data_IF_162367965104
#
_entry.id   IF_162367965104
#
_cell.length_a   1.000
_cell.length_b   1.000
_cell.length_c   1.000
_cell.angle_alpha   90.00
_cell.angle_beta   90.00
_cell.angle_gamma   90.00
#
_symmetry.space_group_name_H-M   'P 1'
#
loop_
_entity.id
_entity.type
_entity.pdbx_description
1 polymer ?
#
# COMPACT_ATOMS: atom_id res chain seq x y z
N UNK A 1 11.63 -15.91 5.02
CA UNK A 1 11.20 -15.00 4.13
C UNK A 1 9.28 -15.32 3.79
N UNK A 2 8.95 -13.86 4.36
CA UNK A 2 7.25 -13.70 4.18
C UNK A 2 7.17 -12.69 3.11
N UNK A 3 5.88 -13.09 2.23
CA UNK A 3 5.50 -12.35 0.93
C UNK A 3 4.58 -11.74 1.23
N UNK A 4 4.76 -10.92 0.65
CA UNK A 4 3.73 -9.65 0.65
C UNK A 4 3.51 -9.25 -0.76
N UNK A 5 1.96 -8.24 -0.96
CA UNK A 5 1.73 -7.66 -2.06
C UNK A 5 1.61 -5.69 -1.87
N UNK A 6 1.94 -5.37 -3.32
CA UNK A 6 2.01 -4.13 -2.62
C UNK A 6 1.81 -3.55 -4.21
N UNK A 7 0.20 -2.50 -3.77
CA UNK A 7 -0.48 -2.01 -4.47
C UNK A 7 -0.16 -0.42 -4.83
N UNK A 8 0.39 -0.10 -5.77
CA UNK A 8 0.44 1.09 -6.17
C UNK A 8 -0.42 1.67 -7.16
N UNK A 9 -0.44 3.00 -6.40
CA UNK A 9 -1.43 3.54 -7.03
C UNK A 9 -0.81 4.69 -7.84
N UNK A 10 -0.85 4.69 -9.13
CA UNK A 10 -0.58 6.27 -9.94
C UNK A 10 -1.59 6.75 -10.93
N UNK A 11 -1.16 7.86 -11.27
CA UNK A 11 -2.20 8.85 -11.50
C UNK A 11 -2.49 8.69 -12.93
N UNK A 12 -1.43 7.71 -13.64
CA UNK A 12 -1.65 7.45 -15.19
C UNK A 12 -3.09 6.10 -15.21
N UNK A 13 -3.57 5.58 -14.50
CA UNK A 13 -4.00 4.43 -14.42
C UNK A 13 -5.29 4.64 -13.44
N UNK A 14 -6.10 3.81 -13.73
CA UNK A 14 -7.86 3.65 -12.96
C UNK A 14 -6.96 2.45 -11.94
N UNK A 15 -6.85 1.39 -12.78
CA UNK A 15 -6.07 0.68 -11.61
C UNK A 15 -4.69 0.25 -10.85
N UNK A 16 -4.92 0.03 -9.72
CA UNK A 16 -3.77 0.03 -8.76
C UNK A 16 -2.37 -1.33 -9.72
N UNK A 17 -1.16 -0.91 -9.62
CA UNK A 17 -0.46 -2.30 -10.16
C UNK A 17 0.11 -3.04 -8.66
N UNK A 18 0.36 -4.32 -9.11
CA UNK A 18 0.26 -4.94 -8.03
C UNK A 18 2.20 -5.44 -8.68
N UNK A 19 2.55 -5.67 -6.99
CA UNK A 19 3.92 -5.87 -6.77
C UNK A 19 4.20 -6.96 -6.09
N UNK A 20 4.70 -7.94 -5.85
CA UNK A 20 4.80 -9.28 -5.64
C UNK A 20 6.41 -8.87 -4.67
N UNK A 21 6.85 -9.04 -3.80
CA UNK A 21 7.77 -8.49 -3.03
C UNK A 21 8.14 -10.41 -1.73
N UNK A 22 9.36 -10.07 -1.52
CA UNK A 22 9.61 -11.09 -0.12
C UNK A 22 10.43 -10.39 0.76
N UNK A 23 10.04 -10.18 1.85
CA UNK A 23 10.82 -9.22 2.86
C UNK A 23 11.33 -10.74 3.80
N UNK A 24 12.61 -10.33 4.68
CA UNK A 24 13.01 -11.14 5.91
C UNK A 24 12.29 -10.89 7.13
N UNK A 25 11.18 -9.72 7.27
CA UNK A 25 10.69 -8.88 8.26
C UNK A 25 9.37 -7.90 7.62
N UNK A 26 8.81 -7.36 8.73
CA UNK A 26 8.00 -6.21 7.90
C UNK A 26 8.78 -5.18 7.60
N UNK A 27 9.77 -4.39 8.91
CA UNK A 27 10.86 -3.45 8.29
C UNK A 27 10.64 -3.40 6.98
N UNK A 28 11.66 -4.34 6.37
CA UNK A 28 12.17 -4.62 4.77
C UNK A 28 11.34 -4.77 4.14
N UNK A 29 9.83 -5.13 4.04
CA UNK A 29 8.54 -4.69 3.79
C UNK A 29 7.89 -3.55 3.16
N UNK A 30 8.11 -2.61 4.36
CA UNK A 30 7.93 -1.50 4.48
C UNK A 30 8.83 -0.64 3.74
N UNK A 31 10.06 -0.96 3.82
CA UNK A 31 11.29 -0.26 3.00
C UNK A 31 11.14 0.05 1.68
N UNK A 32 10.53 -1.46 1.30
CA UNK A 32 10.80 -1.91 -0.48
C UNK A 32 9.31 -1.16 -0.64
N UNK A 33 7.69 -1.03 0.06
CA UNK A 33 6.97 -0.60 -0.25
C UNK A 33 7.26 1.12 -0.55
N UNK A 34 7.48 1.74 0.34
CA UNK A 34 8.40 3.67 0.36
C UNK A 34 9.33 3.50 -1.29
N UNK A 35 10.17 2.32 -1.05
CA UNK A 35 11.06 3.33 -2.29
C UNK A 35 10.49 2.82 -3.51
N UNK A 36 9.28 1.82 -3.86
CA UNK A 36 8.26 1.71 -4.82
C UNK A 36 7.47 3.07 -5.36
N UNK A 37 7.09 4.02 -3.52
CA UNK A 37 6.50 4.65 -4.12
C UNK A 37 6.80 5.89 -4.71
N UNK A 38 8.37 6.32 -4.32
CA UNK A 38 9.14 7.15 -4.52
C UNK A 38 10.01 6.91 -6.34
N UNK A 39 9.73 5.50 -6.48
CA UNK A 39 10.48 5.27 -8.11
C UNK A 39 9.76 6.54 -8.96
N UNK A 40 8.52 6.60 -9.21
CA UNK A 40 7.64 7.41 -9.97
C UNK A 40 7.37 8.68 -9.17
N UNK A 41 7.61 9.85 -9.59
CA UNK A 41 6.15 11.10 -9.41
C UNK A 41 4.88 11.19 -9.74
N UNK A 42 4.59 9.83 -10.35
CA UNK A 42 3.45 9.75 -11.03
C UNK A 42 2.63 8.83 -9.87
N UNK A 43 3.35 7.99 -9.18
CA UNK A 43 3.01 7.58 -8.04
C UNK A 43 2.33 8.19 -6.61
N UNK A 44 1.20 7.70 -6.07
CA UNK A 44 0.21 8.77 -5.50
C UNK A 44 0.44 7.92 -4.62
N UNK A 45 0.07 6.96 -3.92
CA UNK A 45 0.12 5.72 -3.11
C UNK A 45 0.59 4.74 -3.26
N UNK A 46 1.00 4.00 -1.90
CA UNK A 46 0.85 2.75 -1.64
C UNK A 46 0.37 1.88 -0.51
N UNK A 47 -0.48 0.48 -1.02
CA UNK A 47 -1.17 -0.05 -0.26
C UNK A 47 -0.11 -1.81 0.42
N UNK A 48 0.24 -2.02 1.34
CA UNK A 48 1.27 -2.93 1.65
C UNK A 48 0.30 -3.76 2.82
N UNK A 49 -0.32 -5.13 2.14
CA UNK A 49 -0.74 -6.45 2.18
C UNK A 49 0.15 -7.66 2.70
N UNK A 50 0.21 -8.97 3.68
CA UNK A 50 0.36 -9.49 4.06
C UNK A 50 -0.94 -10.33 4.79
N UNK A 51 -0.86 -11.62 3.98
CA UNK A 51 -1.85 -12.85 4.22
C UNK A 51 -3.16 -12.60 4.42
N UNK A 52 -3.47 -11.61 3.09
CA UNK A 52 -4.99 -11.16 3.20
C UNK A 52 -5.46 -9.63 3.86
N UNK A 53 -4.52 -9.46 4.74
CA UNK A 53 -4.63 -8.01 5.44
C UNK A 53 -3.87 -6.77 5.15
N UNK A 54 -4.30 -6.32 5.11
CA UNK A 54 -3.37 -4.60 4.70
C UNK A 54 -2.48 -3.94 5.74
N UNK A 55 -1.29 -4.24 5.90
CA UNK A 55 -0.60 -3.65 6.81
C UNK A 55 -0.22 -2.30 6.83
N UNK A 56 0.09 -1.56 5.89
CA UNK A 56 0.39 -0.06 5.77
C UNK A 56 -0.18 0.63 4.69
N UNK A 57 -0.39 1.91 4.51
CA UNK A 57 -1.38 2.32 3.41
C UNK A 57 -0.27 3.93 3.27
N UNK A 58 0.20 4.01 2.52
CA UNK A 58 0.89 5.49 1.99
C UNK A 58 0.27 6.57 1.14
N UNK A 59 0.80 8.03 1.29
CA UNK A 59 0.30 8.67 0.17
C UNK A 59 -0.94 8.85 0.24
N UNK A 60 -1.68 9.22 -1.08
CA UNK A 60 -3.31 8.97 -1.10
C UNK A 60 -3.93 7.83 -0.34
N UNK A 61 -3.44 6.86 0.11
CA UNK A 61 -3.89 5.37 0.04
C UNK A 61 -4.38 5.81 1.35
N UNK A 62 -3.62 6.97 2.45
CA UNK A 62 -3.55 6.61 3.98
C UNK A 62 -5.14 7.48 4.16
N UNK A 63 -5.76 8.13 2.87
CA UNK A 63 -6.37 9.22 3.27
C UNK A 63 -7.49 8.26 3.12
N UNK A 64 -7.77 7.05 2.07
CA UNK A 64 -8.69 6.44 1.60
C UNK A 64 -9.43 5.53 2.76
N UNK A 65 -8.67 5.22 4.25
CA UNK A 65 -8.71 4.48 5.04
C UNK A 65 -10.32 5.42 6.46
N UNK A 66 -10.20 6.52 5.88
CA UNK A 66 -10.97 7.48 6.46
C UNK A 66 -12.52 7.02 5.77
N UNK A 67 -12.90 6.24 5.49
CA UNK A 67 -14.52 6.07 4.66
C UNK A 67 -15.16 5.51 5.61
N UNK A 68 -16.67 5.61 5.49
CA UNK A 68 -17.96 5.88 6.43
C UNK A 68 -18.56 5.37 7.45
N UNK A 69 -17.48 3.74 7.65
CA UNK A 69 -18.16 2.94 8.49
C UNK A 69 -18.07 2.92 9.68
N UNK A 70 -17.31 3.79 10.44
CA UNK A 70 -17.11 4.49 11.49
C UNK A 70 -17.67 5.57 12.38
N UNK A 71 -19.35 5.90 11.26
CA UNK A 71 -20.06 6.65 11.86
C UNK A 71 -21.24 6.01 12.11
N UNK A 72 -21.65 4.80 12.48
CA UNK A 72 -22.72 4.03 13.11
C UNK A 72 -22.68 3.46 14.25
N UNK A 73 -21.84 4.56 15.00
CA UNK A 73 -22.08 4.02 16.64
C UNK A 73 -22.44 5.54 17.24
N UNK A 74 -23.53 6.04 17.34
CA UNK A 74 -24.12 6.99 18.41
C UNK A 74 -25.26 6.66 18.21
#
# INVERSE_FOLDING_TARGET
>A
MNGYEVFVHDDRYSVPTLHLISAANLGDARRAADALLRASSHHLGVELWGGGEQILAIGVCAERRAGPELRLAE
#
